data_IF_102320032287
#
_entry.id   IF_102320032287
#
_cell.length_a   1.000
_cell.length_b   1.000
_cell.length_c   1.000
_cell.angle_alpha   90.00
_cell.angle_beta   90.00
_cell.angle_gamma   90.00
#
_symmetry.space_group_name_H-M   'P 1'
#
loop_
_entity.id
_entity.type
_entity.pdbx_description
1 polymer ?
#
# COMPACT_ATOMS: atom_id res chain seq x y z
N UNK A 1 3.05 5.63 -7.84
CA UNK A 1 3.04 7.32 -7.31
C UNK A 1 3.11 7.47 -5.57
N UNK A 2 4.08 7.93 -5.22
CA UNK A 2 4.22 8.32 -3.55
C UNK A 2 4.47 9.64 -3.41
N UNK A 3 3.98 10.09 -1.89
CA UNK A 3 4.07 11.19 -1.63
C UNK A 3 2.52 11.64 -1.08
N UNK A 4 2.16 12.85 -0.64
CA UNK A 4 0.95 13.36 0.04
C UNK A 4 0.32 14.61 -0.86
N UNK A 5 -0.91 14.48 -0.66
CA UNK A 5 -1.91 15.23 -1.18
C UNK A 5 -2.24 16.69 -0.28
N UNK A 6 -1.80 17.18 -0.64
CA UNK A 6 -2.63 18.76 -0.08
C UNK A 6 -4.07 18.72 -0.52
N UNK A 7 -4.47 19.28 0.47
CA UNK A 7 -6.63 19.56 0.42
C UNK A 7 -6.73 20.58 0.91
N UNK A 8 -7.89 21.39 0.04
CA UNK A 8 -7.95 23.21 0.28
C UNK A 8 -9.78 23.13 -0.13
N UNK A 9 -10.71 22.70 0.68
CA UNK A 9 -11.92 22.71 0.73
C UNK A 9 -11.95 21.37 -0.15
N UNK A 10 -13.00 21.85 -1.60
CA UNK A 10 -12.88 20.54 -2.20
C UNK A 10 -11.93 20.75 -3.40
N UNK A 11 -10.71 20.94 -3.38
CA UNK A 11 -9.44 21.26 -4.59
C UNK A 11 -8.22 20.24 -3.84
N UNK A 12 -7.95 19.74 -4.55
CA UNK A 12 -5.97 19.46 -3.94
C UNK A 12 -5.28 18.93 -4.90
N UNK A 13 -4.23 19.30 -4.85
CA UNK A 13 -2.61 19.28 -5.30
C UNK A 13 -1.68 18.29 -4.72
N UNK A 14 -0.90 17.43 -5.31
CA UNK A 14 0.16 17.00 -5.20
C UNK A 14 1.57 17.90 -4.35
N UNK A 15 1.78 17.63 -2.90
CA UNK A 15 2.85 18.41 -2.71
C UNK A 15 4.12 17.81 -3.44
N UNK A 16 5.34 18.99 -2.88
CA UNK A 16 6.43 18.63 -3.51
C UNK A 16 7.34 17.34 -3.56
N UNK A 17 6.73 16.64 -2.52
CA UNK A 17 7.50 15.52 -2.16
C UNK A 17 6.66 13.97 -2.89
N UNK A 18 5.87 14.48 -3.91
CA UNK A 18 5.47 13.31 -4.43
C UNK A 18 5.84 13.44 -5.82
N UNK A 19 6.28 12.13 -5.85
CA UNK A 19 7.43 11.44 -7.22
C UNK A 19 6.23 10.07 -7.69
N UNK A 20 6.47 9.96 -9.18
CA UNK A 20 5.83 8.45 -9.64
C UNK A 20 7.26 7.68 -10.04
N UNK A 21 7.30 6.13 -9.72
CA UNK A 21 8.15 5.29 -10.05
C UNK A 21 8.02 4.86 -11.33
N UNK A 22 8.63 4.83 -12.84
CA UNK A 22 9.10 4.54 -13.40
C UNK A 22 10.68 4.01 -13.75
N UNK A 23 10.72 2.54 -13.78
CA UNK A 23 12.03 1.84 -13.04
C UNK A 23 12.79 2.39 -14.08
N UNK A 24 13.80 3.17 -14.19
CA UNK A 24 14.73 2.91 -12.89
C UNK A 24 14.75 4.42 -11.91
N UNK A 25 14.00 4.99 -12.52
CA UNK A 25 14.09 6.50 -11.62
C UNK A 25 12.58 7.09 -10.83
N UNK A 26 12.92 7.70 -10.30
CA UNK A 26 11.79 8.50 -9.32
C UNK A 26 11.42 9.85 -10.33
N UNK A 27 10.50 10.41 -10.45
CA UNK A 27 10.18 11.68 -10.97
C UNK A 27 9.42 12.57 -10.63
N UNK A 28 9.52 14.00 -9.77
CA UNK A 28 8.45 14.67 -8.87
C UNK A 28 7.20 14.69 -10.01
N UNK A 29 6.24 14.72 -9.80
CA UNK A 29 4.88 14.83 -9.81
C UNK A 29 4.40 15.88 -9.60
N UNK A 30 3.47 16.84 -10.50
CA UNK A 30 2.17 18.07 -10.12
C UNK A 30 1.57 17.51 -10.83
N UNK A 31 0.16 18.12 -10.13
CA UNK A 31 -1.33 17.65 -10.20
C UNK A 31 -2.18 18.50 -9.14
N UNK A 32 -3.25 18.33 -9.80
CA UNK A 32 -4.10 19.21 -9.36
C UNK A 32 -5.74 18.78 -9.65
N UNK A 33 -6.71 18.91 -8.76
CA UNK A 33 -7.93 18.70 -9.10
C UNK A 33 -9.49 18.46 -7.56
N UNK A 34 -10.10 18.24 -7.93
CA UNK A 34 -10.91 18.39 -7.17
C UNK A 34 -11.88 16.77 -6.50
N UNK A 35 -12.99 16.96 -5.22
CA UNK A 35 -13.02 16.05 -4.61
C UNK A 35 -14.50 16.64 -4.47
N UNK A 36 -15.03 15.39 -4.82
CA UNK A 36 -16.93 15.45 -4.56
C UNK A 36 -16.76 13.95 -3.55
N UNK A 37 -16.85 14.68 -2.06
CA UNK A 37 -17.39 13.97 -0.98
C UNK A 37 -18.29 13.02 -0.83
N UNK A 38 -17.74 11.69 -1.09
CA UNK A 38 -17.90 10.30 -1.15
C UNK A 38 -18.79 10.45 -2.11
N UNK A 39 -18.06 11.08 -3.20
CA UNK A 39 -18.08 10.31 -4.64
C UNK A 39 -17.29 10.12 -5.68
N UNK A 40 -16.31 11.49 -5.93
CA UNK A 40 -15.51 10.94 -6.30
C UNK A 40 -14.37 12.07 -6.15
N UNK A 41 -13.01 11.56 -7.05
CA UNK A 41 -12.06 12.08 -6.77
C UNK A 41 -11.42 12.33 -8.06
N UNK A 42 -11.45 13.67 -8.76
CA UNK A 42 -10.97 13.67 -10.50
C UNK A 42 -9.58 14.91 -10.61
N UNK A 43 -9.05 15.17 -11.38
CA UNK A 43 -7.94 15.96 -11.79
C UNK A 43 -6.76 14.92 -12.95
N UNK A 44 -6.03 15.93 -12.68
CA UNK A 44 -4.55 15.41 -13.90
C UNK A 44 -3.47 15.60 -12.97
N UNK A 45 -2.74 14.72 -13.54
CA UNK A 45 -1.21 14.53 -13.23
C UNK A 45 -0.22 15.02 -13.99
N UNK A 46 1.19 15.78 -14.19
CA UNK A 46 2.21 15.84 -15.07
C UNK A 46 3.45 15.11 -14.14
N UNK A 47 4.04 14.60 -14.77
CA UNK A 47 5.55 14.19 -14.35
C UNK A 47 6.95 14.57 -15.53
N UNK A 48 7.95 14.71 -15.46
CA UNK A 48 9.02 14.34 -16.50
C UNK A 48 8.62 15.48 -17.54
N UNK A 49 7.75 16.41 -17.43
CA UNK A 49 7.23 17.29 -18.85
C UNK A 49 6.40 16.50 -20.09
N UNK A 50 6.12 15.19 -19.17
CA UNK A 50 4.53 14.57 -20.10
C UNK A 50 3.94 15.66 -20.03
N UNK A 51 2.85 15.68 -20.79
CA UNK A 51 1.39 15.96 -21.31
C UNK A 51 0.96 15.34 -20.11
N UNK A 52 -0.35 16.43 -19.00
CA UNK A 52 -0.92 15.44 -18.34
C UNK A 52 -1.85 14.42 -18.46
N UNK A 53 -2.11 13.40 -17.63
CA UNK A 53 -2.84 12.47 -17.88
C UNK A 53 -3.69 12.55 -16.43
N UNK A 54 -5.07 11.93 -16.83
CA UNK A 54 -6.04 11.93 -15.75
C UNK A 54 -5.65 11.14 -14.66
N UNK A 55 -6.07 11.62 -13.49
CA UNK A 55 -6.42 10.55 -11.84
C UNK A 55 -7.33 10.02 -11.68
N UNK A 56 -8.64 10.57 -12.48
CA UNK A 56 -10.01 10.34 -12.01
C UNK A 56 -11.21 10.13 -13.70
N UNK A 57 -12.25 10.15 -13.36
CA UNK A 57 -13.39 9.76 -11.94
C UNK A 57 -12.51 8.77 -11.26
N UNK A 58 -11.74 9.23 -10.20
CA UNK A 58 -12.39 8.09 -8.80
C UNK A 58 -13.31 7.63 -8.56
N UNK A 59 -14.06 7.04 -8.64
CA UNK A 59 -15.66 6.83 -7.68
C UNK A 59 -15.75 5.96 -6.35
N UNK A 60 -16.31 6.69 -5.60
CA UNK A 60 -16.49 6.46 -4.47
C UNK A 60 -17.32 5.10 -3.88
N UNK A 61 -16.88 4.05 -3.79
CA UNK A 61 -17.93 3.06 -3.46
C UNK A 61 -17.91 2.75 -1.85
N UNK A 62 -19.25 2.68 -1.14
CA UNK A 62 -19.51 2.31 -0.15
C UNK A 62 -19.51 1.03 0.57
N UNK A 63 -19.40 0.23 -0.49
CA UNK A 63 -19.06 -1.28 -0.56
C UNK A 63 -17.44 -1.30 -0.12
N UNK A 64 -16.99 -0.76 -0.52
CA UNK A 64 -15.15 -0.67 0.28
C UNK A 64 -15.19 -0.39 1.26
N UNK A 65 -15.40 1.10 1.27
CA UNK A 65 -15.48 1.84 2.56
C UNK A 65 -15.70 1.49 3.51
N UNK A 66 -16.60 0.53 3.85
CA UNK A 66 -17.65 -0.29 4.73
C UNK A 66 -17.59 -1.30 5.16
N UNK A 67 -16.54 -1.75 4.39
CA UNK A 67 -16.57 -3.53 4.62
C UNK A 67 -16.07 -4.26 5.46
N UNK A 68 -15.21 -3.47 6.78
CA UNK A 68 -14.31 -4.43 7.23
C UNK A 68 -14.49 -4.05 8.63
N UNK A 69 -14.17 -4.92 9.71
CA UNK A 69 -13.81 -4.52 10.62
C UNK A 69 -12.47 -5.13 11.25
N UNK A 70 -12.20 -4.33 12.40
CA UNK A 70 -10.65 -4.83 12.80
C UNK A 70 -10.57 -6.19 12.76
N UNK A 71 -11.45 -7.16 13.34
CA UNK A 71 -11.76 -9.04 13.01
C UNK A 71 -11.58 -9.77 11.58
N UNK A 72 -11.22 -8.24 10.80
CA UNK A 72 -11.16 -8.96 8.90
C UNK A 72 -9.53 -9.07 8.88
N UNK A 73 -8.58 -8.26 9.80
CA UNK A 73 -7.56 -8.56 8.84
C UNK A 73 -6.83 -9.95 9.73
N UNK A 74 -7.53 -10.25 10.67
CA UNK A 74 -6.79 -11.93 11.07
C UNK A 74 -6.40 -13.00 10.04
N UNK A 75 -5.24 -13.38 10.16
CA UNK A 75 -5.01 -14.71 8.83
C UNK A 75 -4.15 -14.21 8.41
N UNK A 76 -4.15 -15.02 7.25
CA UNK A 76 -2.40 -14.89 6.12
C UNK A 76 -3.55 -13.49 5.57
N UNK A 77 -2.46 -13.01 5.06
CA UNK A 77 -2.40 -12.45 3.62
C UNK A 77 -0.51 -12.14 2.85
N UNK A 78 -0.85 -12.88 1.58
CA UNK A 78 0.32 -12.80 0.54
C UNK A 78 -0.04 -12.53 -0.70
N UNK A 79 0.97 -11.71 -1.46
CA UNK A 79 0.98 -11.19 -2.91
C UNK A 79 0.75 -12.41 -3.55
N UNK A 80 -0.13 -12.97 -4.65
CA UNK A 80 -0.30 -14.16 -4.91
C UNK A 80 0.09 -14.68 -6.57
N UNK A 81 0.66 -12.76 -6.87
CA UNK A 81 1.50 -12.96 -8.45
C UNK A 81 2.49 -13.73 -8.13
N UNK A 82 2.40 -14.59 -8.93
CA UNK A 82 3.99 -15.46 -9.16
C UNK A 82 5.21 -14.55 -9.77
N UNK A 83 4.93 -13.56 -9.40
CA UNK A 83 6.38 -13.11 -10.31
C UNK A 83 7.64 -13.00 -9.15
N UNK A 84 8.42 -13.63 -9.80
CA UNK A 84 9.61 -14.21 -9.13
C UNK A 84 10.38 -12.84 -8.84
N UNK A 85 10.10 -11.64 -8.91
CA UNK A 85 10.72 -10.46 -8.60
C UNK A 85 10.38 -9.89 -7.21
N UNK A 86 9.06 -10.32 -6.81
CA UNK A 86 8.71 -10.32 -5.53
C UNK A 86 7.64 -10.94 -4.67
N UNK A 87 8.04 -11.81 -3.72
CA UNK A 87 7.06 -12.29 -2.67
C UNK A 87 6.68 -11.82 -1.43
N UNK A 88 5.56 -11.94 -0.69
CA UNK A 88 5.34 -11.10 0.88
C UNK A 88 4.27 -11.70 1.32
N UNK A 89 4.66 -12.07 2.32
CA UNK A 89 3.46 -13.06 3.16
C UNK A 89 3.67 -12.00 4.08
N UNK A 90 2.24 -12.39 5.13
CA UNK A 90 2.59 -11.91 6.66
C UNK A 90 1.07 -12.29 7.07
N UNK A 91 1.30 -12.75 8.60
CA UNK A 91 0.32 -13.77 9.29
C UNK A 91 -0.29 -12.25 10.20
N UNK A 92 -1.37 -12.48 10.29
CA UNK A 92 -1.88 -11.22 11.43
C UNK A 92 -2.60 -11.96 12.50
N UNK A 93 -2.80 -11.80 13.59
CA UNK A 93 -3.35 -12.35 14.89
C UNK A 93 -5.01 -11.26 15.01
N UNK A 94 -5.55 -11.36 16.01
CA UNK A 94 -6.63 -11.42 16.50
C UNK A 94 -6.27 -9.72 16.69
N UNK A 95 -5.12 -9.08 17.34
CA UNK A 95 -5.12 -7.88 18.13
C UNK A 95 -4.30 -6.77 16.71
N UNK A 96 -4.20 -7.91 15.32
CA UNK A 96 -3.73 -6.64 14.47
C UNK A 96 -2.22 -6.85 14.69
N UNK A 97 -1.38 -7.48 15.66
CA UNK A 97 0.11 -7.78 15.29
C UNK A 97 0.11 -8.88 14.85
N UNK A 98 1.41 -8.75 13.63
CA UNK A 98 1.00 -9.36 12.63
C UNK A 98 2.92 -9.30 12.38
N UNK A 99 3.37 -10.79 11.76
CA UNK A 99 4.87 -11.19 11.08
C UNK A 99 4.59 -11.46 10.09
N UNK A 100 5.90 -11.33 9.17
CA UNK A 100 5.93 -11.57 8.01
C UNK A 100 7.13 -11.81 7.52
N UNK A 101 7.06 -11.79 6.03
CA UNK A 101 8.75 -12.49 5.06
C UNK A 101 8.45 -11.18 3.71
N UNK A 102 9.90 -11.35 3.69
CA UNK A 102 9.81 -11.02 1.72
C UNK A 102 10.60 -11.53 1.38
N UNK A 103 10.84 -11.79 0.13
CA UNK A 103 11.70 -12.63 -1.13
C UNK A 103 11.17 -11.67 -2.24
N UNK A 104 12.41 -12.43 -3.16
CA UNK A 104 12.76 -11.87 -4.57
C UNK A 104 14.04 -10.67 -4.74
N UNK A 105 13.76 -10.51 -5.97
CA UNK A 105 15.31 -9.76 -6.07
C UNK A 105 14.97 -8.05 -6.23
N UNK A 106 13.81 -7.64 -6.13
CA UNK A 106 13.35 -6.11 -5.73
C UNK A 106 13.71 -5.70 -4.48
N UNK A 107 13.45 -6.53 -3.39
CA UNK A 107 13.45 -6.36 -2.01
C UNK A 107 14.13 -6.89 -1.15
N UNK A 108 14.57 -8.19 -1.25
CA UNK A 108 15.30 -9.57 -0.97
C UNK A 108 14.52 -10.04 0.26
N UNK A 109 15.24 -10.65 1.06
CA UNK A 109 15.18 -11.20 2.43
C UNK A 109 14.79 -10.69 3.53
N UNK A 110 13.69 -10.67 3.77
CA UNK A 110 13.36 -9.22 5.05
C UNK A 110 12.22 -10.53 5.93
N UNK A 111 13.03 -10.78 7.17
CA UNK A 111 11.50 -10.16 8.28
C UNK A 111 10.55 -9.83 8.47
N UNK A 112 9.81 -9.36 8.68
CA UNK A 112 8.65 -8.65 8.98
C UNK A 112 8.14 -8.59 10.15
N UNK A 113 7.60 -7.91 10.52
CA UNK A 113 7.27 -7.53 12.38
C UNK A 113 6.88 -6.02 12.60
N UNK A 114 5.11 -5.89 13.61
CA UNK A 114 4.82 -4.80 13.44
C UNK A 114 2.76 -5.07 13.83
N UNK A 115 2.03 -3.77 13.45
CA UNK A 115 1.03 -3.91 13.93
C UNK A 115 0.39 -2.91 12.78
N UNK A 116 -0.83 -3.59 12.23
CA UNK A 116 -2.19 -2.89 11.38
C UNK A 116 -3.23 -3.22 12.35
N UNK A 117 -3.71 -1.75 12.50
CA UNK A 117 -4.70 -1.63 13.43
C UNK A 117 -6.08 -0.85 12.81
N UNK A 118 -7.24 -0.74 12.84
CA UNK A 118 -8.20 0.26 12.34
C UNK A 118 -7.76 1.83 12.58
N UNK A 119 -7.73 2.70 11.70
CA UNK A 119 -7.64 3.73 11.91
C UNK A 119 -8.26 4.94 12.83
N UNK A 120 -9.53 4.16 12.56
CA UNK A 120 -10.94 4.47 13.24
C UNK A 120 -11.20 3.14 14.59
N UNK A 121 -10.78 3.12 15.45
CA UNK A 121 -11.58 1.64 16.27
C UNK A 121 -12.65 1.91 16.34
N UNK A 122 -13.33 0.94 15.91
CA UNK A 122 -15.08 0.08 16.69
C UNK A 122 -15.67 0.99 15.10
N UNK A 123 -14.89 0.67 13.94
CA UNK A 123 -15.89 1.72 12.50
C UNK A 123 -15.63 0.64 11.83
N UNK A 124 -16.79 0.30 10.93
CA UNK A 124 -16.77 -0.01 9.88
C UNK A 124 -15.61 0.19 8.62
N UNK A 125 -14.77 1.45 9.10
CA UNK A 125 -13.57 2.02 7.73
C UNK A 125 -12.85 0.90 7.28
N UNK A 126 -12.51 0.97 5.93
CA UNK A 126 -11.55 0.57 5.48
C UNK A 126 -9.89 0.82 5.50
N UNK A 127 -10.15 1.84 6.41
CA UNK A 127 -8.91 2.50 6.63
C UNK A 127 -7.77 1.90 8.30
N UNK A 128 -6.52 1.52 7.72
CA UNK A 128 -5.73 1.15 8.98
C UNK A 128 -4.39 1.56 9.00
N UNK A 129 -3.63 1.85 10.39
CA UNK A 129 -2.48 2.55 10.32
C UNK A 129 -1.65 1.09 10.70
N UNK A 130 -0.78 1.37 10.04
CA UNK A 130 0.13 0.21 9.86
C UNK A 130 1.58 0.81 10.56
N UNK A 131 2.43 -0.11 11.38
CA UNK A 131 3.52 0.09 12.26
C UNK A 131 4.36 -1.41 11.21
N UNK A 132 5.45 -1.26 10.70
CA UNK A 132 6.33 -2.35 10.30
C UNK A 132 7.51 -2.45 10.07
N UNK A 133 8.39 -3.06 11.15
CA UNK A 133 10.21 -3.70 11.20
C UNK A 133 10.51 -4.44 10.06
N UNK A 134 11.44 -4.33 9.56
CA UNK A 134 11.79 -5.33 8.56
C UNK A 134 13.76 -5.32 8.91
N UNK A 135 13.61 -6.45 9.22
CA UNK A 135 15.09 -6.94 9.60
C UNK A 135 15.78 -8.06 8.47
N UNK A 136 17.15 -7.97 8.24
CA UNK A 136 17.74 -8.86 7.40
C UNK A 136 17.73 -10.04 8.01
N UNK A 137 16.94 -10.88 6.70
CA UNK A 137 17.05 -12.15 6.83
C UNK A 137 17.53 -12.98 6.05
N UNK A 138 18.74 -12.29 5.11
CA UNK A 138 19.77 -13.14 4.00
C UNK A 138 20.48 -14.00 4.27
N UNK A 139 20.87 -15.20 4.13
CA UNK A 139 22.09 -15.86 4.33
C UNK A 139 22.68 -15.50 3.21
N UNK A 140 22.27 -15.03 2.47
CA UNK A 140 23.94 -14.56 0.94
C UNK A 140 23.55 -13.00 0.80
N UNK A 141 24.68 -12.29 0.79
CA UNK A 141 24.66 -10.61 0.16
C UNK A 141 23.68 -10.33 -0.94
N UNK A 142 23.45 -11.25 -2.11
CA UNK A 142 23.12 -11.15 -3.21
C UNK A 142 21.24 -11.08 -2.56
N UNK A 143 20.50 -11.70 -1.65
CA UNK A 143 19.87 -11.26 -1.35
C UNK A 143 19.45 -9.97 -0.05
N UNK A 144 20.09 -9.77 0.45
CA UNK A 144 20.01 -8.83 1.43
C UNK A 144 18.74 -7.71 1.66
N UNK A 145 18.03 -7.80 2.72
CA UNK A 145 16.95 -6.81 3.02
C UNK A 145 16.96 -5.75 2.57
N UNK A 146 16.36 -4.93 1.75
CA UNK A 146 16.83 -3.81 0.50
C UNK A 146 15.72 -2.51 1.98
N UNK A 147 14.97 -3.14 2.89
CA UNK A 147 13.35 -2.23 3.59
C UNK A 147 14.55 -1.96 4.64
N UNK A 148 15.56 -1.22 4.74
CA UNK A 148 16.36 -0.84 5.63
C UNK A 148 15.65 0.63 6.53
N UNK A 149 15.18 0.16 8.21
CA UNK A 149 14.38 1.33 8.36
C UNK A 149 15.31 2.94 8.77
N UNK A 150 14.95 3.97 8.11
CA UNK A 150 15.34 4.91 8.77
C UNK A 150 15.45 5.33 10.25
N UNK A 151 16.52 5.62 10.65
CA UNK A 151 16.80 6.08 12.14
C UNK A 151 15.85 5.48 13.51
N UNK A 152 14.66 5.19 12.99
CA UNK A 152 13.71 5.32 14.38
C UNK A 152 12.98 3.63 14.61
N UNK A 153 13.94 2.56 13.65
CA UNK A 153 13.70 1.10 13.72
C UNK A 153 12.25 0.87 13.39
N UNK A 154 11.22 1.30 13.03
CA UNK A 154 9.83 1.46 12.29
C UNK A 154 9.31 1.79 11.21
N UNK A 155 8.70 1.82 9.96
CA UNK A 155 7.89 2.62 9.18
C UNK A 155 6.60 2.80 9.40
N UNK A 156 5.78 3.80 10.02
CA UNK A 156 4.90 3.89 9.86
C UNK A 156 3.79 4.64 8.67
N UNK A 157 2.73 3.91 8.72
CA UNK A 157 2.28 4.66 7.28
C UNK A 157 0.46 4.29 7.43
N UNK A 158 -0.07 5.25 6.34
CA UNK A 158 -1.64 4.49 6.15
C UNK A 158 -1.86 2.43 5.13
N UNK A 159 -2.76 1.74 5.58
CA UNK A 159 -3.01 1.29 5.20
C UNK A 159 -4.37 0.95 4.40
N UNK A 160 -4.77 -0.16 4.12
CA UNK A 160 -6.38 -0.23 3.28
C UNK A 160 -6.64 -1.69 2.84
N UNK A 161 -8.28 -2.05 3.36
CA UNK A 161 -8.67 -3.37 3.03
C UNK A 161 -9.37 -3.08 1.88
N UNK A 162 -8.91 -3.08 0.46
CA UNK A 162 -10.28 -3.23 -0.24
C UNK A 162 -11.01 -4.35 -1.27
N UNK A 163 -11.63 -4.64 -1.35
CA UNK A 163 -12.55 -5.73 -2.45
C UNK A 163 -11.96 -4.99 -3.62
N UNK A 164 -11.14 -6.59 -3.70
CA UNK A 164 -10.64 -6.26 -5.42
C UNK A 164 -11.45 -7.58 -6.46
N UNK A 165 -12.29 -7.35 -7.36
CA UNK A 165 -12.60 -8.31 -7.92
C UNK A 165 -11.92 -9.22 -8.39
N UNK A 166 -12.30 -10.88 -8.11
CA UNK A 166 -11.75 -11.91 -8.45
C UNK A 166 -10.96 -12.32 -9.78
N UNK A 167 -11.41 -11.49 -10.24
CA UNK A 167 -10.93 -12.01 -11.73
C UNK A 167 -11.63 -13.02 -12.55
N UNK A 168 -10.53 -13.72 -12.76
CA UNK A 168 -11.13 -15.63 -13.65
C UNK A 168 -11.40 -16.64 -12.35
N UNK A 169 -11.85 -16.02 -11.13
CA UNK A 169 -12.32 -16.90 -10.23
C UNK A 169 -13.56 -16.14 -9.85
N UNK A 170 -14.60 -15.62 -11.16
CA UNK A 170 -16.20 -15.24 -10.95
C UNK A 170 -16.69 -15.82 -9.26
N UNK A 171 -16.64 -16.88 -9.52
CA UNK A 171 -17.76 -17.44 -8.23
C UNK A 171 -17.04 -17.11 -6.46
N UNK A 172 -16.13 -16.75 -6.79
CA UNK A 172 -16.00 -15.66 -5.37
C UNK A 172 -16.16 -14.28 -5.44
N UNK A 173 -16.49 -13.66 -6.20
CA UNK A 173 -17.43 -12.15 -6.25
C UNK A 173 -15.68 -11.39 -6.29
N UNK A 174 -15.56 -11.36 -5.14
CA UNK A 174 -14.68 -9.86 -4.93
C UNK A 174 -13.66 -10.93 -3.67
N UNK A 175 -11.63 -10.46 -3.32
CA UNK A 175 -11.25 -10.94 -2.64
C UNK A 175 -10.72 -9.55 -1.59
N UNK A 176 -10.64 -9.63 -0.80
CA UNK A 176 -9.91 -8.75 0.28
C UNK A 176 -8.60 -8.92 -0.17
N UNK A 177 -8.04 -6.98 -0.38
CA UNK A 177 -6.88 -6.90 -0.61
C UNK A 177 -5.80 -5.94 0.23
N UNK A 178 -5.56 -6.45 1.09
CA UNK A 178 -4.40 -5.20 1.74
C UNK A 178 -3.58 -4.83 1.28
N UNK A 179 -3.74 -3.32 1.01
CA UNK A 179 -2.74 -2.31 0.50
C UNK A 179 -2.28 -1.62 1.10
N UNK A 180 -0.78 -1.31 1.14
CA UNK A 180 0.18 -0.33 1.59
C UNK A 180 1.59 0.03 0.78
N UNK A 181 2.14 0.77 0.80
CA UNK A 181 3.19 1.54 0.49
C UNK A 181 4.59 1.85 1.93
N UNK A 182 5.60 1.51 1.56
CA UNK A 182 6.78 1.79 2.52
C UNK A 182 7.83 1.91 1.48
N UNK A 183 8.53 2.85 1.85
CA UNK A 183 9.44 3.56 1.04
C UNK A 183 11.22 3.60 1.99
N UNK A 184 12.10 3.00 1.86
CA UNK A 184 13.51 2.74 2.75
C UNK A 184 14.12 4.13 2.47
N UNK A 185 15.19 4.99 3.87
CA UNK A 185 16.31 5.33 3.26
C UNK A 185 17.15 5.52 1.94
N UNK A 186 17.37 4.45 1.57
CA UNK A 186 17.90 4.02 0.57
C UNK A 186 16.84 4.17 -0.60
N UNK A 187 15.67 4.39 -0.68
CA UNK A 187 14.94 4.80 -2.26
C UNK A 187 14.38 3.37 -2.21
N UNK A 188 14.68 2.17 -1.64
CA UNK A 188 13.59 0.94 -1.87
C UNK A 188 12.32 0.89 -1.83
N UNK A 189 11.42 0.52 -2.80
CA UNK A 189 10.21 0.94 -2.26
C UNK A 189 9.05 -0.58 -2.61
N UNK A 190 8.53 -0.74 -1.71
CA UNK A 190 7.49 -2.01 -1.27
C UNK A 190 6.31 -1.02 -1.53
N UNK A 191 5.10 -1.50 -2.75
CA UNK A 191 4.13 -1.66 -3.22
C UNK A 191 3.67 -2.43 -3.17
N UNK A 192 2.72 -3.15 -2.25
CA UNK A 192 1.82 -4.56 -1.93
C UNK A 192 0.44 -4.26 -2.14
N UNK A 193 0.16 -5.29 -2.85
CA UNK A 193 -1.21 -5.92 -2.61
C UNK A 193 -1.05 -7.03 -2.31
N UNK A 194 -1.74 -7.56 -0.90
CA UNK A 194 -2.07 -8.80 -0.41
C UNK A 194 -3.42 -9.39 -0.43
N UNK A 195 -3.35 -10.71 -1.28
CA UNK A 195 -4.51 -11.40 -1.12
C UNK A 195 -4.86 -11.60 0.11
N UNK A 196 -5.40 -11.93 1.07
CA UNK A 196 -6.34 -12.97 2.78
C UNK A 196 -6.42 -13.71 1.79
N UNK A 197 -5.98 -14.98 2.50
CA UNK A 197 -6.17 -16.34 2.03
C UNK A 197 -6.76 -16.85 2.68
N UNK A 198 -7.12 -18.26 2.14
CA UNK A 198 -8.40 -19.17 2.84
C UNK A 198 -7.76 -19.26 4.29
#
# INVERSE_FOLDING_TARGET
>A
MWGSLKVRGLDWSFNLDTELYVPPNAYPVTGSGTFAPKKSVDGTYAYDNRRPSDVGPLAYTIENALAVSQASMTGTWSNTDSSPSLGVTVQVDGQGVFTGSTSGVQIGQCTLSGTVALAQPGSAKNMYSLTLKAVNAATASTNDCKLTPAATGSYAGPAIIGLVPAGVYDSNGYFRSLMFLIRSNTGATLLVNLRKQP
#
